data_IF_151033708987
#
_entry.id   IF_151033708987
#
_cell.length_a   1.000
_cell.length_b   1.000
_cell.length_c   1.000
_cell.angle_alpha   90.00
_cell.angle_beta   90.00
_cell.angle_gamma   90.00
#
_symmetry.space_group_name_H-M   'P 1'
#
loop_
_entity.id
_entity.type
_entity.pdbx_description
1 polymer ?
#
# COMPACT_ATOMS: atom_id res chain seq x y z
N UNK A 1 -22.65 10.33 2.62
CA UNK A 1 -21.49 10.17 1.57
C UNK A 1 -21.79 8.95 1.44
N UNK A 2 -22.26 8.27 0.35
CA UNK A 2 -21.94 6.95 -0.35
C UNK A 2 -20.92 6.62 -0.59
N UNK A 3 -20.40 5.53 -0.30
CA UNK A 3 -19.22 5.09 -1.05
C UNK A 3 -19.29 3.66 -1.54
N UNK A 4 -19.04 3.94 -3.16
CA UNK A 4 -18.96 2.93 -4.40
C UNK A 4 -17.87 2.86 -5.51
N UNK A 5 -17.04 3.27 -4.64
CA UNK A 5 -15.80 2.41 -5.61
C UNK A 5 -15.05 1.46 -5.38
N UNK A 6 -15.48 0.33 -4.08
CA UNK A 6 -15.70 -0.79 -4.21
C UNK A 6 -16.82 -1.04 -3.53
N UNK A 7 -16.99 -2.78 -3.58
CA UNK A 7 -18.31 -3.37 -3.28
C UNK A 7 -18.07 -4.24 -2.28
N UNK A 8 -17.75 -3.63 -0.82
CA UNK A 8 -17.95 -4.30 -0.04
C UNK A 8 -19.37 -4.34 0.81
N UNK A 9 -19.57 -5.47 1.99
CA UNK A 9 -20.25 -5.33 3.11
C UNK A 9 -20.05 -4.42 3.94
N UNK A 10 -21.24 -4.24 4.76
CA UNK A 10 -20.71 -3.49 6.11
C UNK A 10 -19.87 -4.11 7.19
N UNK A 11 -19.97 -5.09 7.44
CA UNK A 11 -19.35 -6.03 7.84
C UNK A 11 -17.76 -6.33 7.49
N UNK A 12 -17.23 -6.21 6.23
CA UNK A 12 -16.17 -5.91 5.74
C UNK A 12 -15.77 -4.82 5.79
N UNK A 13 -16.18 -3.63 5.96
CA UNK A 13 -16.12 -1.98 6.20
C UNK A 13 -15.30 -1.95 7.85
N UNK A 14 -16.33 -2.37 8.29
CA UNK A 14 -15.91 -2.76 10.26
C UNK A 14 -15.03 -3.53 10.07
N UNK A 15 -14.24 -4.87 9.37
CA UNK A 15 -12.94 -5.23 9.80
C UNK A 15 -12.25 -4.40 9.47
N UNK A 16 -12.16 -3.32 8.81
CA UNK A 16 -11.26 -2.39 7.71
C UNK A 16 -10.27 -1.69 9.45
N UNK A 17 -9.20 -1.45 9.27
CA UNK A 17 -8.13 -0.59 10.42
C UNK A 17 -8.39 1.14 9.80
N UNK A 18 -8.36 2.11 10.98
CA UNK A 18 -8.80 3.44 11.04
C UNK A 18 -8.30 3.91 9.73
N UNK A 19 -6.78 3.66 9.62
CA UNK A 19 -5.79 4.26 7.91
C UNK A 19 -6.54 3.36 6.70
N UNK A 20 -7.14 2.32 6.75
CA UNK A 20 -7.57 1.76 5.48
C UNK A 20 -8.97 2.12 5.71
N UNK A 21 -9.95 2.64 6.03
CA UNK A 21 -11.19 3.88 6.08
C UNK A 21 -10.94 4.82 5.51
N UNK A 22 -9.68 5.66 6.08
CA UNK A 22 -9.20 6.53 5.78
C UNK A 22 -8.47 6.67 4.18
N UNK A 23 -8.37 5.77 3.60
CA UNK A 23 -7.89 5.34 2.20
C UNK A 23 -9.45 5.02 1.04
N UNK A 24 -10.09 4.46 2.00
CA UNK A 24 -11.50 4.00 0.98
C UNK A 24 -11.60 5.75 0.77
N UNK A 25 -12.14 6.14 1.93
CA UNK A 25 -12.76 7.61 2.12
C UNK A 25 -12.36 8.62 0.89
N UNK A 26 -10.47 8.41 1.15
CA UNK A 26 -9.61 9.57 0.23
C UNK A 26 -10.11 8.93 -1.32
N UNK A 27 -9.67 7.99 -1.71
CA UNK A 27 -10.47 7.31 -2.70
C UNK A 27 -11.43 7.54 -3.61
N UNK A 28 -12.59 7.37 -2.42
CA UNK A 28 -14.32 7.99 -2.54
C UNK A 28 -14.48 9.51 -3.24
N UNK A 29 -13.13 10.43 -2.39
CA UNK A 29 -13.62 11.72 -2.30
C UNK A 29 -12.94 11.75 -3.81
N UNK A 30 -11.66 10.71 -4.87
CA UNK A 30 -11.58 11.56 -5.46
C UNK A 30 -12.26 10.95 -6.80
N UNK A 31 -12.89 9.99 -6.78
CA UNK A 31 -13.82 9.73 -7.90
C UNK A 31 -15.06 10.94 -7.83
N UNK A 32 -15.42 10.99 -6.42
CA UNK A 32 -16.41 12.51 -6.69
C UNK A 32 -16.04 13.82 -7.16
N UNK A 33 -14.67 13.86 -7.56
CA UNK A 33 -14.06 15.35 -7.74
C UNK A 33 -14.15 14.88 -9.28
N UNK A 34 -13.75 13.53 -9.78
CA UNK A 34 -14.13 13.18 -11.06
C UNK A 34 -15.24 13.14 -11.76
N UNK A 35 -16.37 13.24 -11.12
CA UNK A 35 -17.67 12.67 -11.47
C UNK A 35 -17.83 14.32 -11.99
N UNK A 36 -17.70 15.00 -10.80
CA UNK A 36 -17.87 16.76 -11.01
C UNK A 36 -17.31 17.19 -11.98
N UNK A 37 -16.02 17.31 -12.10
CA UNK A 37 -15.03 17.67 -13.45
C UNK A 37 -16.06 16.74 -14.86
N UNK A 38 -16.60 15.70 -15.09
CA UNK A 38 -16.61 15.15 -16.63
C UNK A 38 -18.18 15.98 -16.56
N UNK A 39 -19.19 16.18 -15.15
CA UNK A 39 -20.31 16.99 -15.34
C UNK A 39 -19.80 18.22 -16.24
N UNK A 40 -19.27 18.81 -15.34
CA UNK A 40 -18.27 20.34 -15.98
C UNK A 40 -17.68 20.54 -17.59
N UNK A 41 -17.27 19.13 -17.72
CA UNK A 41 -16.31 19.50 -19.09
C UNK A 41 -17.36 18.66 -20.52
N UNK A 42 -17.88 17.63 -19.72
CA UNK A 42 -19.65 17.35 -20.78
C UNK A 42 -20.45 19.05 -20.76
N UNK A 43 -20.68 19.52 -19.54
CA UNK A 43 -21.49 20.64 -20.31
C UNK A 43 -20.54 22.16 -21.20
N UNK A 44 -19.30 22.03 -20.97
CA UNK A 44 -18.42 22.97 -21.89
C UNK A 44 -18.67 22.38 -22.98
N UNK A 45 -18.15 21.26 -23.10
CA UNK A 45 -18.34 20.61 -24.61
C UNK A 45 -19.78 20.90 -25.55
N UNK A 46 -20.92 20.13 -25.06
CA UNK A 46 -21.85 20.76 -25.01
C UNK A 46 -22.30 22.19 -25.75
N UNK A 47 -21.44 23.59 -24.83
CA UNK A 47 -22.01 24.51 -25.06
C UNK A 47 -21.21 24.78 -26.62
N UNK A 48 -20.00 24.68 -26.53
CA UNK A 48 -19.39 24.66 -27.59
C UNK A 48 -19.81 24.17 -28.94
N UNK A 49 -20.47 23.11 -29.12
CA UNK A 49 -20.50 22.94 -30.02
C UNK A 49 -21.87 23.08 -30.18
N UNK A 50 -23.18 23.76 -29.50
CA UNK A 50 -24.25 24.55 -29.83
C UNK A 50 -23.73 25.61 -30.62
N UNK A 51 -22.94 26.61 -29.53
CA UNK A 51 -22.04 27.54 -30.49
C UNK A 51 -21.84 27.82 -31.95
N UNK A 52 -20.74 25.95 -31.82
CA UNK A 52 -20.52 25.78 -33.34
C UNK A 52 -21.85 25.26 -34.63
N UNK A 53 -22.64 25.11 -34.16
CA UNK A 53 -24.10 24.89 -34.91
C UNK A 53 -24.01 23.21 -35.08
N UNK A 54 -23.03 22.57 -34.36
CA UNK A 54 -22.41 21.27 -34.81
C UNK A 54 -23.02 19.94 -33.90
N UNK A 55 -23.68 20.82 -33.13
CA UNK A 55 -24.31 19.67 -32.08
C UNK A 55 -25.27 18.51 -32.34
N UNK A 56 -25.92 18.90 -33.52
CA UNK A 56 -26.80 17.88 -33.67
C UNK A 56 -26.07 16.46 -34.76
N UNK A 57 -24.89 16.99 -34.94
CA UNK A 57 -23.82 16.14 -35.47
C UNK A 57 -23.45 14.88 -34.17
N UNK A 58 -22.79 13.49 -34.78
CA UNK A 58 -22.08 12.72 -34.14
C UNK A 58 -21.27 12.69 -33.39
N UNK A 59 -20.57 13.86 -33.62
CA UNK A 59 -19.63 14.74 -32.56
C UNK A 59 -19.83 14.84 -31.38
N UNK A 60 -21.04 14.95 -31.03
CA UNK A 60 -21.27 15.23 -29.58
C UNK A 60 -21.83 13.51 -28.96
N UNK A 61 -22.16 12.51 -29.67
CA UNK A 61 -22.02 11.18 -29.12
C UNK A 61 -20.40 10.77 -28.88
N UNK A 62 -19.52 11.39 -30.05
CA UNK A 62 -17.89 10.85 -29.81
C UNK A 62 -17.34 11.54 -28.85
N UNK A 63 -17.58 13.08 -28.93
CA UNK A 63 -17.13 13.34 -27.26
C UNK A 63 -17.39 12.62 -26.12
N UNK A 64 -19.05 12.51 -26.14
CA UNK A 64 -18.87 11.96 -25.03
C UNK A 64 -18.54 10.98 -24.38
N UNK A 65 -18.65 9.62 -24.99
CA UNK A 65 -18.37 8.35 -25.50
C UNK A 65 -16.49 8.83 -25.01
N UNK A 66 -15.81 9.08 -25.25
CA UNK A 66 -14.45 9.98 -24.95
C UNK A 66 -14.29 10.29 -23.48
N UNK A 67 -15.02 11.20 -23.28
CA UNK A 67 -15.02 11.55 -21.77
C UNK A 67 -15.31 10.59 -20.98
N UNK A 68 -16.47 9.81 -21.18
CA UNK A 68 -16.72 8.55 -20.37
C UNK A 68 -15.93 7.79 -20.07
N UNK A 69 -15.38 7.38 -21.32
CA UNK A 69 -14.06 6.21 -20.94
C UNK A 69 -12.65 6.31 -20.91
N UNK A 70 -12.56 8.03 -20.72
CA UNK A 70 -11.48 8.40 -20.01
C UNK A 70 -11.98 8.49 -18.08
N UNK A 71 -13.28 8.94 -18.10
CA UNK A 71 -13.20 9.04 -16.46
C UNK A 71 -13.22 7.45 -15.98
N UNK A 72 -13.98 6.50 -16.76
CA UNK A 72 -13.76 5.45 -16.69
C UNK A 72 -12.78 4.16 -16.53
N UNK A 73 -11.88 4.83 -17.33
CA UNK A 73 -10.08 4.25 -17.11
C UNK A 73 -9.70 5.26 -15.40
N UNK A 74 -10.15 6.25 -15.23
CA UNK A 74 -9.08 7.11 -14.02
C UNK A 74 -10.51 6.50 -13.19
N UNK A 75 -11.40 6.23 -12.79
CA UNK A 75 -12.47 5.21 -11.73
C UNK A 75 -11.47 4.19 -11.84
N UNK A 76 -11.15 3.33 -12.85
CA UNK A 76 -10.63 1.81 -12.48
C UNK A 76 -9.09 2.20 -11.84
N UNK A 77 -8.54 2.66 -12.72
CA UNK A 77 -6.87 3.08 -11.70
C UNK A 77 -7.28 3.55 -10.07
N UNK A 78 -8.16 4.18 -9.87
CA UNK A 78 -8.52 4.67 -8.52
C UNK A 78 -9.23 3.53 -7.86
N UNK A 79 -9.61 2.61 -7.99
CA UNK A 79 -10.17 1.15 -7.35
C UNK A 79 -8.85 -0.03 -7.60
N UNK A 80 -8.31 0.02 -8.22
CA UNK A 80 -6.85 -0.76 -8.63
C UNK A 80 -6.10 -0.52 -7.71
N UNK A 81 -5.61 0.95 -7.49
CA UNK A 81 -4.99 1.30 -6.64
C UNK A 81 -5.73 1.17 -5.19
N UNK A 82 -6.60 1.08 -4.54
CA UNK A 82 -7.02 0.90 -3.31
C UNK A 82 -7.53 -0.44 -3.26
N UNK A 83 -7.56 -1.73 -4.05
CA UNK A 83 -7.59 -2.52 -3.81
C UNK A 83 -6.06 -3.38 -3.94
N UNK A 84 -4.92 -2.61 -4.51
CA UNK A 84 -3.48 -2.90 -4.19
C UNK A 84 -3.27 -2.77 -2.91
N UNK A 85 -3.81 -1.47 -2.36
CA UNK A 85 -3.50 -0.58 -0.76
C UNK A 85 -4.09 -1.47 -0.21
N UNK A 86 -5.64 -1.93 -0.48
CA UNK A 86 -5.64 -3.03 1.02
C UNK A 86 -5.59 -4.57 1.10
N UNK A 87 -5.51 -5.09 -0.03
CA UNK A 87 -4.60 -6.27 -0.50
C UNK A 87 -3.32 -6.34 0.26
N UNK A 88 -2.12 -5.05 0.31
CA UNK A 88 -0.75 -5.19 0.86
C UNK A 88 -1.13 -4.48 2.23
N UNK A 89 -1.71 -3.93 2.34
CA UNK A 89 -2.08 -3.09 4.01
C UNK A 89 -2.82 -4.01 5.02
N UNK A 90 -3.60 -4.56 4.19
CA UNK A 90 -4.13 -5.77 5.50
C UNK A 90 -3.20 -7.50 4.79
N UNK A 91 -1.97 -6.93 4.52
CA UNK A 91 -1.10 -7.89 5.69
C UNK A 91 -1.13 -7.48 6.78
N UNK A 92 -1.06 -8.39 7.80
CA UNK A 92 -1.48 -7.79 8.92
C UNK A 92 -0.61 -7.96 9.79
N UNK A 93 -0.78 -7.15 10.79
CA UNK A 93 0.11 -6.73 11.62
C UNK A 93 0.65 -8.45 12.42
N UNK A 94 -0.17 -9.20 11.65
CA UNK A 94 0.76 -10.34 11.94
C UNK A 94 1.06 -11.15 10.70
N UNK A 95 2.30 -10.50 10.41
CA UNK A 95 3.34 -10.82 9.61
C UNK A 95 4.20 -11.28 11.03
N UNK A 96 4.05 -12.41 11.10
CA UNK A 96 4.67 -13.42 12.31
C UNK A 96 6.06 -12.61 12.76
N UNK A 97 5.59 -11.76 13.86
CA UNK A 97 6.92 -10.88 14.80
C UNK A 97 6.88 -12.54 15.50
N UNK A 98 7.51 -13.84 15.12
CA UNK A 98 7.39 -15.03 14.67
C UNK A 98 8.42 -15.37 16.00
N UNK A 99 7.66 -14.70 17.34
CA UNK A 99 8.50 -15.05 18.57
C UNK A 99 10.18 -14.58 18.57
N UNK A 100 9.97 -13.12 17.97
CA UNK A 100 11.73 -12.57 17.89
C UNK A 100 11.82 -11.75 18.98
N UNK A 101 12.81 -12.12 19.48
CA UNK A 101 12.50 -11.54 21.51
C UNK A 101 13.36 -10.34 21.28
N UNK A 102 13.36 -9.48 19.84
CA UNK A 102 14.03 -7.93 19.65
C UNK A 102 13.08 -7.52 19.21
N UNK A 103 12.35 -6.03 19.56
CA UNK A 103 11.59 -5.16 17.93
C UNK A 103 11.96 -5.24 16.77
N UNK A 104 11.11 -5.56 16.00
CA UNK A 104 10.99 -5.26 14.81
C UNK A 104 10.43 -4.33 14.63
N UNK A 105 11.57 -3.02 14.14
CA UNK A 105 10.81 -1.41 13.35
C UNK A 105 11.33 -1.62 12.20
N UNK A 106 10.69 -1.41 10.77
CA UNK A 106 11.25 -1.22 9.37
C UNK A 106 11.15 0.26 9.19
N UNK A 107 10.81 1.27 10.12
CA UNK A 107 10.64 2.64 9.76
C UNK A 107 12.68 3.38 10.37
N UNK A 108 13.54 2.24 10.94
CA UNK A 108 14.45 2.40 11.37
C UNK A 108 15.19 2.38 10.25
N UNK A 109 16.56 2.94 10.11
CA UNK A 109 17.60 2.90 8.99
C UNK A 109 18.46 1.53 8.91
N UNK A 110 18.90 0.86 7.88
CA UNK A 110 19.68 -0.23 8.29
C UNK A 110 20.63 -0.29 8.85
N UNK A 111 21.80 -0.03 8.94
CA UNK A 111 22.27 0.47 10.30
C UNK A 111 21.99 0.25 11.79
N UNK A 112 21.29 1.19 11.75
CA UNK A 112 19.94 0.66 13.51
C UNK A 112 19.57 -0.80 13.84
N UNK A 113 18.57 -0.93 12.82
CA UNK A 113 18.42 -2.79 12.70
C UNK A 113 19.52 -3.44 13.20
N UNK A 114 20.63 -2.97 12.33
CA UNK A 114 22.08 -4.08 12.47
C UNK A 114 21.94 -3.98 13.72
N UNK A 115 22.48 -2.86 14.47
CA UNK A 115 22.55 -2.45 16.01
C UNK A 115 21.42 -3.48 16.88
N UNK A 116 20.82 -2.99 16.68
CA UNK A 116 19.22 -3.58 17.92
C UNK A 116 19.69 -5.62 17.61
N UNK A 117 19.63 -6.10 16.71
CA UNK A 117 19.58 -7.48 16.13
C UNK A 117 21.08 -8.24 16.86
N UNK A 118 22.15 -7.33 16.73
CA UNK A 118 23.54 -7.48 17.13
C UNK A 118 23.42 -7.38 18.69
N UNK A 119 23.26 -5.85 19.15
CA UNK A 119 23.29 -5.88 20.55
C UNK A 119 21.94 -7.18 21.57
N UNK A 120 20.94 -7.77 21.02
CA UNK A 120 20.29 -8.62 21.73
C UNK A 120 20.76 -9.48 21.51
N UNK A 121 21.34 -10.23 20.30
CA UNK A 121 22.10 -11.81 20.60
C UNK A 121 23.76 -11.62 21.74
N UNK A 122 24.33 -10.41 21.79
CA UNK A 122 25.78 -10.07 22.66
C UNK A 122 24.76 -9.98 24.20
N UNK A 123 23.87 -9.84 24.16
CA UNK A 123 23.04 -9.36 25.75
C UNK A 123 22.78 -10.64 26.08
N UNK A 124 21.94 -11.38 25.50
CA UNK A 124 21.46 -12.80 25.74
C UNK A 124 22.01 -13.80 25.80
N UNK A 125 23.27 -13.96 24.70
CA UNK A 125 23.91 -15.25 24.79
C UNK A 125 25.54 -15.02 25.09
N UNK A 126 26.03 -15.32 26.55
CA UNK A 126 27.26 -14.72 26.27
C UNK A 126 28.54 -15.96 25.73
N UNK A 127 27.71 -17.07 25.58
CA UNK A 127 28.76 -18.48 25.04
C UNK A 127 29.01 -17.94 23.08
N UNK A 128 29.71 -17.70 22.64
CA UNK A 128 29.56 -17.66 20.68
C UNK A 128 28.82 -18.64 20.23
N UNK A 129 29.26 -19.91 20.67
CA UNK A 129 28.67 -21.20 19.97
C UNK A 129 26.86 -21.28 20.20
N UNK A 130 26.59 -20.86 21.26
CA UNK A 130 24.94 -20.69 21.65
C UNK A 130 24.55 -19.88 20.77
N UNK A 131 25.06 -18.63 20.81
CA UNK A 131 24.64 -17.35 19.74
C UNK A 131 24.69 -16.91 18.43
N UNK A 132 25.22 -18.08 17.94
CA UNK A 132 25.36 -18.38 16.44
C UNK A 132 23.89 -19.57 16.50
N UNK A 133 24.03 -20.22 16.85
CA UNK A 133 22.70 -21.54 16.95
C UNK A 133 21.34 -20.74 16.78
N UNK A 134 21.53 -19.87 17.75
CA UNK A 134 20.04 -19.35 17.94
C UNK A 134 20.01 -17.81 17.17
N UNK A 135 20.88 -17.57 16.69
CA UNK A 135 20.67 -16.23 15.21
C UNK A 135 20.54 -17.28 13.94
N UNK A 136 20.89 -18.62 14.09
CA UNK A 136 20.70 -19.35 12.43
C UNK A 136 19.45 -20.18 12.57
N UNK A 137 18.63 -20.25 13.73
CA UNK A 137 17.74 -20.50 13.66
C UNK A 137 16.49 -19.27 13.57
N UNK A 138 16.53 -18.38 13.91
CA UNK A 138 16.22 -17.21 13.70
C UNK A 138 15.82 -16.69 12.07
N UNK A 139 14.64 -17.14 11.92
CA UNK A 139 13.63 -16.97 10.19
C UNK A 139 13.50 -15.53 9.82
N UNK A 140 13.43 -14.45 10.66
CA UNK A 140 12.97 -13.29 10.53
C UNK A 140 14.33 -12.13 10.46
N UNK A 141 15.90 -12.54 11.09
CA UNK A 141 16.94 -11.74 10.81
C UNK A 141 17.25 -11.85 9.48
N UNK A 142 16.96 -12.25 8.54
CA UNK A 142 17.48 -12.71 7.20
C UNK A 142 16.43 -11.52 6.46
N UNK A 143 15.21 -11.30 7.04
CA UNK A 143 14.46 -10.61 6.09
C UNK A 143 14.10 -9.04 6.57
N UNK A 144 14.55 -8.85 7.93
CA UNK A 144 14.68 -7.48 8.54
C UNK A 144 16.06 -6.83 8.14
N UNK A 145 17.22 -7.87 8.38
CA UNK A 145 18.37 -6.71 8.45
C UNK A 145 18.82 -6.67 6.35
N UNK A 146 18.18 -7.65 5.89
CA UNK A 146 18.03 -7.82 4.03
C UNK A 146 19.66 -7.83 3.82
N UNK A 147 20.70 -7.47 3.13
CA UNK A 147 22.01 -7.06 2.83
C UNK A 147 23.05 -7.20 3.89
N UNK A 148 22.47 -6.89 5.25
CA UNK A 148 23.38 -6.39 6.34
C UNK A 148 23.29 -7.86 6.80
N UNK A 149 22.61 -8.84 6.89
CA UNK A 149 22.40 -10.03 7.23
C UNK A 149 23.78 -11.21 7.21
N UNK A 150 24.07 -11.18 5.79
CA UNK A 150 25.51 -11.62 5.92
C UNK A 150 26.87 -11.70 6.77
N UNK A 151 26.81 -9.99 6.46
CA UNK A 151 28.06 -9.86 7.51
C UNK A 151 27.88 -10.05 8.70
N UNK A 152 26.56 -9.78 9.22
CA UNK A 152 26.33 -10.39 11.32
C UNK A 152 26.44 -12.02 11.21
N UNK A 153 26.24 -12.39 10.00
CA UNK A 153 26.23 -14.07 10.28
C UNK A 153 28.04 -14.19 10.10
N UNK A 154 28.50 -13.87 8.84
CA UNK A 154 30.11 -13.68 9.71
C UNK A 154 30.53 -13.38 10.76
N UNK A 155 30.04 -12.31 11.24
CA UNK A 155 30.72 -11.99 12.38
C UNK A 155 30.24 -12.70 13.69
N UNK A 156 29.18 -13.34 13.58
CA UNK A 156 28.83 -13.99 14.69
C UNK A 156 29.59 -15.79 14.24
N UNK A 157 29.85 -16.02 13.17
CA UNK A 157 30.74 -17.15 12.94
C UNK A 157 32.16 -17.12 13.11
N UNK A 158 32.73 -15.86 13.32
CA UNK A 158 33.98 -15.72 13.49
C UNK A 158 33.96 -15.56 15.36
N UNK A 159 32.95 -15.13 16.01
CA UNK A 159 33.14 -15.83 17.26
C UNK A 159 32.55 -16.45 18.73
N UNK A 160 32.55 -17.89 17.10
CA UNK A 160 32.48 -19.44 17.61
C UNK A 160 33.89 -20.03 17.88
#
# INVERSE_FOLDING_TARGET
MVIDIISYTDAQFAALTEEQLLQVKSAQLKKNRLTAKLQTDLQKEKHRLIENGTYLSTMWQKIQSQLRSVYEQEVANIRDALLFYLRFAAKPEDSETGDVPYTVDYSLSDVERFNIVKTYYEATYSDGVERFAAFKEDKIAPQYLGELYAPLYDYFLEDT
#
